data_IF_580370693844
#
_entry.id   IF_580370693844
#
_cell.length_a   1.000
_cell.length_b   1.000
_cell.length_c   1.000
_cell.angle_alpha   90.00
_cell.angle_beta   90.00
_cell.angle_gamma   90.00
#
_symmetry.space_group_name_H-M   'P 1'
#
loop_
_entity.id
_entity.type
_entity.pdbx_description
1 polymer ?
#
# COMPACT_ATOMS: atom_id res chain seq x y z
N UNK A 1 -22.39 4.87 -10.01
CA UNK A 1 -21.12 4.90 -9.80
C UNK A 1 -20.09 3.84 -9.31
N UNK A 2 -19.27 4.18 -10.44
CA UNK A 2 -18.16 3.21 -10.08
C UNK A 2 -17.15 3.12 -8.79
N UNK A 3 -17.18 2.63 -8.09
CA UNK A 3 -16.12 3.30 -6.90
C UNK A 3 -14.59 3.58 -7.23
N UNK A 4 -14.17 4.65 -7.23
CA UNK A 4 -12.58 4.64 -7.60
C UNK A 4 -11.70 3.84 -6.90
N UNK A 5 -10.14 3.54 -7.25
CA UNK A 5 -9.62 2.82 -6.58
C UNK A 5 -8.64 3.78 -5.90
N UNK A 6 -8.30 3.40 -4.19
CA UNK A 6 -7.45 4.87 -4.22
C UNK A 6 -6.62 4.19 -2.48
N UNK A 7 -5.59 4.81 -2.23
CA UNK A 7 -4.39 4.50 -1.20
C UNK A 7 -4.36 5.92 -0.65
N UNK A 8 -5.03 5.40 0.39
CA UNK A 8 -4.43 6.99 1.71
C UNK A 8 -3.31 6.73 2.48
N UNK A 9 -2.64 7.41 2.58
CA UNK A 9 -1.17 7.85 3.49
C UNK A 9 -1.50 8.76 4.32
N UNK A 10 -0.81 8.75 5.09
CA UNK A 10 -0.51 10.01 6.77
C UNK A 10 0.67 10.08 6.74
N UNK A 11 1.46 11.30 7.01
CA UNK A 11 2.67 11.50 7.35
C UNK A 11 2.59 11.79 8.55
N UNK A 12 3.67 10.35 9.26
CA UNK A 12 3.39 10.44 11.09
C UNK A 12 4.56 11.15 11.54
N UNK A 13 5.61 10.99 10.71
CA UNK A 13 6.75 11.82 11.26
C UNK A 13 7.52 12.78 10.11
N UNK A 14 8.41 13.24 10.01
CA UNK A 14 9.02 14.14 9.02
C UNK A 14 9.48 13.08 8.13
N UNK A 15 10.20 12.12 8.63
CA UNK A 15 10.73 10.85 7.71
C UNK A 15 9.97 10.12 7.57
N UNK A 16 8.56 9.73 7.60
CA UNK A 16 8.08 8.56 7.70
C UNK A 16 6.09 8.54 7.57
N UNK A 17 5.83 8.05 6.53
CA UNK A 17 4.83 7.75 6.04
C UNK A 17 3.82 6.54 5.95
N UNK A 18 3.21 6.12 6.78
CA UNK A 18 2.10 5.32 7.13
C UNK A 18 1.33 4.75 6.18
N UNK A 19 0.88 4.07 5.47
CA UNK A 19 -0.20 3.56 4.77
C UNK A 19 -1.31 2.67 5.23
N UNK A 20 -1.98 3.26 5.44
CA UNK A 20 -3.42 3.13 6.31
C UNK A 20 -4.52 2.43 5.45
N UNK A 21 -4.86 2.72 4.38
CA UNK A 21 -5.91 1.56 3.28
C UNK A 21 -6.05 2.07 1.94
N UNK A 22 -6.19 0.65 1.49
CA UNK A 22 -6.47 0.29 0.50
C UNK A 22 -7.70 -0.09 -0.33
N UNK A 23 -8.51 0.83 -0.67
CA UNK A 23 -9.85 0.15 -1.41
C UNK A 23 -9.62 0.08 -2.49
N UNK A 24 -9.97 -1.30 -2.90
CA UNK A 24 -10.27 -1.47 -4.74
C UNK A 24 -11.81 -1.88 -4.31
N UNK A 25 -12.58 -1.40 -5.67
CA UNK A 25 -13.37 -1.77 -5.77
C UNK A 25 -14.02 -3.22 -6.13
N UNK A 26 -14.70 -3.98 -5.86
CA UNK A 26 -15.23 -5.28 -5.50
C UNK A 26 -14.74 -5.93 -7.14
N UNK A 27 -15.33 -5.16 -8.21
CA UNK A 27 -15.33 -5.79 -9.82
C UNK A 27 -13.76 -5.79 -10.02
N UNK A 28 -13.03 -4.86 -9.47
CA UNK A 28 -11.70 -4.87 -9.77
C UNK A 28 -10.79 -5.89 -8.82
N UNK A 29 -11.20 -5.74 -7.60
CA UNK A 29 -10.00 -7.18 -6.97
C UNK A 29 -9.15 -7.96 -8.00
N UNK A 30 -9.93 -8.82 -9.00
CA UNK A 30 -9.59 -9.87 -9.69
C UNK A 30 -8.54 -8.67 -10.16
N UNK A 31 -7.87 -7.90 -10.98
CA UNK A 31 -7.20 -7.06 -11.84
C UNK A 31 -5.52 -6.72 -11.80
N UNK A 32 -5.73 -7.07 -10.21
CA UNK A 32 -4.24 -6.53 -9.70
C UNK A 32 -4.25 -4.56 -9.42
N UNK A 33 -5.22 -4.01 -9.99
CA UNK A 33 -5.50 -2.23 -9.99
C UNK A 33 -5.02 -1.96 -8.70
N UNK A 34 -5.10 -2.52 -7.57
CA UNK A 34 -4.41 -2.43 -6.27
C UNK A 34 -3.11 -2.11 -5.97
N UNK A 35 -2.32 -2.90 -6.60
CA UNK A 35 -0.47 -3.41 -7.00
C UNK A 35 -0.37 -2.28 -7.79
N UNK A 36 -0.75 -1.59 -8.46
CA UNK A 36 -0.66 -0.58 -8.96
C UNK A 36 -0.62 0.75 -8.25
N UNK A 37 -1.71 0.62 -7.70
CA UNK A 37 -1.79 1.80 -6.67
C UNK A 37 -1.10 2.03 -5.69
N UNK A 38 -0.34 1.05 -4.77
CA UNK A 38 0.53 1.04 -4.24
C UNK A 38 2.22 1.28 -4.36
N UNK A 39 2.56 0.80 -5.94
CA UNK A 39 3.70 0.73 -6.40
C UNK A 39 3.48 2.38 -7.00
N UNK A 40 2.91 2.93 -7.23
CA UNK A 40 2.40 4.29 -7.79
C UNK A 40 3.03 4.86 -6.28
N UNK A 41 2.42 4.91 -5.15
CA UNK A 41 2.72 5.49 -3.79
C UNK A 41 3.93 5.75 -3.45
N UNK A 42 4.61 3.80 -3.70
CA UNK A 42 5.69 3.66 -3.08
C UNK A 42 6.58 5.14 -4.27
N UNK A 43 6.24 4.44 -5.49
CA UNK A 43 7.33 5.60 -6.22
C UNK A 43 7.45 6.56 -6.08
N UNK A 44 6.28 7.58 -5.53
CA UNK A 44 6.25 8.85 -5.47
C UNK A 44 7.38 8.94 -4.05
N UNK A 45 7.13 8.23 -3.10
CA UNK A 45 7.55 8.46 -1.72
C UNK A 45 9.09 8.39 -1.98
N UNK A 46 9.77 7.59 -2.79
CA UNK A 46 11.24 7.35 -3.55
C UNK A 46 11.36 8.46 -3.92
N UNK A 47 10.52 9.16 -4.55
CA UNK A 47 11.23 10.48 -4.94
C UNK A 47 10.23 11.63 -4.69
N UNK A 48 10.61 11.84 -2.91
CA UNK A 48 10.29 12.35 -1.86
C UNK A 48 11.15 12.44 -0.82
N UNK A 49 11.52 13.63 0.01
CA UNK A 49 12.58 13.54 1.30
C UNK A 49 12.08 12.50 2.57
N UNK A 50 11.09 11.34 2.05
CA UNK A 50 10.52 11.05 2.97
C UNK A 50 10.88 9.65 3.04
N UNK A 51 12.22 8.81 4.19
CA UNK A 51 12.72 7.48 3.41
C UNK A 51 11.89 6.69 3.76
N UNK A 52 11.04 6.62 4.90
CA UNK A 52 10.67 5.37 5.96
C UNK A 52 9.31 5.29 5.93
N UNK A 53 8.55 4.05 5.10
CA UNK A 53 7.67 3.80 5.51
C UNK A 53 6.86 3.06 6.61
N UNK A 54 5.55 2.68 6.72
CA UNK A 54 5.10 2.24 7.85
C UNK A 54 3.63 1.70 7.64
N UNK A 55 3.37 0.34 7.87
CA UNK A 55 1.60 -0.03 7.76
C UNK A 55 1.31 -1.63 8.27
N UNK A 56 0.26 -1.49 8.18
CA UNK A 56 -0.28 -2.92 8.98
C UNK A 56 -1.31 -3.15 8.26
N UNK A 57 -1.51 -4.88 7.56
CA UNK A 57 -2.07 -5.93 6.96
C UNK A 57 -3.50 -6.68 7.88
N UNK A 58 -4.78 -6.44 7.95
CA UNK A 58 -5.37 -6.99 8.50
C UNK A 58 -5.09 -8.58 8.04
N UNK A 59 -5.38 -9.34 9.06
CA UNK A 59 -5.81 -10.78 8.88
C UNK A 59 -6.96 -11.39 8.00
N UNK A 60 -8.14 -10.33 8.12
CA UNK A 60 -9.27 -10.12 7.50
C UNK A 60 -9.03 -9.84 5.81
N UNK A 61 -7.24 -10.12 5.13
CA UNK A 61 -7.30 -9.77 3.36
C UNK A 61 -6.12 -10.73 3.42
N UNK A 62 -6.73 -12.00 3.34
CA UNK A 62 -5.63 -13.00 2.95
C UNK A 62 -4.29 -13.23 2.03
N UNK A 63 -5.32 -12.75 0.78
CA UNK A 63 -4.67 -12.60 -0.43
C UNK A 63 -3.49 -11.16 -0.64
N UNK A 64 -3.73 -9.96 0.25
CA UNK A 64 -3.43 -8.92 0.61
C UNK A 64 -1.88 -9.22 1.82
N UNK A 65 -2.11 -10.09 2.56
CA UNK A 65 -1.25 -10.90 3.35
C UNK A 65 -0.41 -11.77 2.68
N UNK A 66 -0.53 -12.43 1.60
CA UNK A 66 0.14 -13.49 0.82
C UNK A 66 0.97 -12.67 0.22
N UNK A 67 0.10 -11.57 -0.58
CA UNK A 67 1.19 -10.46 -1.58
C UNK A 67 2.29 -9.91 -0.62
N UNK A 68 1.85 -9.21 0.27
CA UNK A 68 3.21 -8.39 1.34
C UNK A 68 4.12 -9.32 1.59
N UNK A 69 3.46 -10.57 1.73
CA UNK A 69 4.67 -11.47 2.25
C UNK A 69 5.60 -12.36 1.52
N UNK A 70 4.97 -12.53 0.21
CA UNK A 70 5.90 -12.62 -1.17
C UNK A 70 6.90 -11.76 -1.61
N UNK A 71 6.22 -10.27 -1.77
CA UNK A 71 6.81 -8.88 -2.66
C UNK A 71 7.78 -7.67 -1.66
N UNK A 72 6.63 -7.72 0.18
CA UNK A 72 7.57 -6.38 0.49
C UNK A 72 8.28 -6.85 1.42
N UNK A 73 7.56 -7.84 2.55
CA UNK A 73 8.72 -8.70 3.45
C UNK A 73 10.40 -8.57 2.78
N UNK A 74 10.79 -9.01 2.38
CA UNK A 74 11.86 -8.96 1.70
C UNK A 74 12.47 -7.66 1.73
N UNK A 75 12.20 -6.13 1.76
CA UNK A 75 12.56 -5.13 1.40
C UNK A 75 12.11 -4.52 2.53
N UNK A 76 11.13 -5.14 3.82
CA UNK A 76 10.90 -4.51 4.82
C UNK A 76 11.66 -4.26 6.29
N UNK A 77 12.52 -3.85 6.51
CA UNK A 77 13.55 -3.64 7.97
C UNK A 77 12.33 -3.16 8.77
N UNK A 78 12.04 -4.34 9.79
CA UNK A 78 11.72 -3.69 11.07
C UNK A 78 12.60 -2.97 12.21
#
# INVERSE_FOLDING_TARGET
>A
MSKADWVLTHRLAPDTIRYTTWEVAKPFQSRGRGISLLAEAIRRQINSDVPYLTGSVSHHYPRLLQFVGRHLIPYLTG
#
